data_IF_873651078733
#
_entry.id   IF_873651078733
#
_cell.length_a   1.000
_cell.length_b   1.000
_cell.length_c   1.000
_cell.angle_alpha   90.00
_cell.angle_beta   90.00
_cell.angle_gamma   90.00
#
_symmetry.space_group_name_H-M   'P 1'
#
loop_
_entity.id
_entity.type
_entity.pdbx_description
1 polymer ?
#
# COMPACT_ATOMS: atom_id res chain seq x y z
N UNK A 1 -1.44 2.13 -15.20
CA UNK A 1 -1.07 2.60 -14.23
C UNK A 1 0.43 1.94 -13.77
N UNK A 2 1.71 2.97 -14.22
CA UNK A 2 3.13 2.76 -14.68
C UNK A 2 3.53 3.01 -13.17
N UNK A 3 3.57 1.74 -12.66
CA UNK A 3 4.06 1.29 -11.17
C UNK A 3 5.49 1.80 -10.98
N UNK A 4 5.99 2.99 -10.51
CA UNK A 4 7.27 3.51 -10.58
C UNK A 4 7.43 3.14 -9.16
N UNK A 5 7.57 1.84 -8.81
CA UNK A 5 8.26 1.03 -7.15
C UNK A 5 9.27 2.22 -7.26
N UNK A 6 9.45 2.83 -6.21
CA UNK A 6 10.99 3.67 -5.83
C UNK A 6 12.02 2.56 -4.40
N UNK A 7 12.71 3.20 -4.28
CA UNK A 7 13.82 2.47 -2.81
C UNK A 7 12.72 2.46 -1.81
N UNK A 8 11.61 3.33 -1.72
CA UNK A 8 10.74 3.16 -0.43
C UNK A 8 10.13 1.97 -0.25
N UNK A 9 10.25 0.84 -1.30
CA UNK A 9 9.46 -0.28 -1.17
C UNK A 9 10.15 -1.26 0.09
N UNK A 10 11.39 -1.00 0.32
CA UNK A 10 12.12 -1.59 0.94
C UNK A 10 11.67 -1.79 2.14
N UNK A 11 11.93 -3.20 2.91
CA UNK A 11 11.16 -3.20 4.42
C UNK A 11 9.36 -3.66 4.34
N UNK A 12 9.06 -3.77 3.02
CA UNK A 12 7.50 -4.30 3.27
C UNK A 12 7.18 -5.33 2.82
N UNK A 13 5.62 -5.35 3.71
CA UNK A 13 5.53 -7.02 3.42
C UNK A 13 5.19 -7.12 2.05
N UNK A 14 4.83 -8.08 1.62
CA UNK A 14 4.18 -8.88 0.29
C UNK A 14 3.81 -9.74 0.19
N UNK A 15 2.72 -10.34 -0.83
CA UNK A 15 2.53 -11.52 -0.68
C UNK A 15 3.07 -12.05 -2.43
N UNK A 16 3.40 -13.79 -2.38
CA UNK A 16 3.58 -13.62 -4.04
C UNK A 16 3.61 -15.32 -4.48
N UNK A 17 2.09 -15.37 -4.54
CA UNK A 17 1.40 -16.72 -4.75
C UNK A 17 0.80 -17.73 -3.73
N UNK A 18 0.06 -16.81 -2.49
CA UNK A 18 0.07 -17.26 -1.34
C UNK A 18 0.87 -17.08 -0.32
N UNK A 19 1.90 -17.25 -0.99
CA UNK A 19 3.99 -17.09 0.03
C UNK A 19 4.15 -15.76 0.57
N UNK A 20 4.71 -15.53 2.05
CA UNK A 20 4.67 -13.99 2.72
C UNK A 20 6.15 -13.76 2.67
N UNK A 21 6.68 -12.60 2.25
CA UNK A 21 7.85 -11.88 2.54
C UNK A 21 8.26 -10.61 2.79
N UNK A 22 9.38 -10.32 3.05
CA UNK A 22 9.80 -8.82 3.27
C UNK A 22 10.72 -8.45 2.12
N UNK A 23 10.46 -7.06 1.98
CA UNK A 23 11.42 -6.83 0.70
C UNK A 23 12.71 -6.12 1.23
N UNK A 24 13.71 -6.80 0.73
CA UNK A 24 15.22 -6.32 1.47
C UNK A 24 16.03 -5.30 0.47
N UNK A 25 16.05 -5.72 -0.99
CA UNK A 25 16.31 -5.06 -2.33
C UNK A 25 15.47 -4.72 -2.84
N UNK A 26 15.50 -3.66 -3.52
CA UNK A 26 15.03 -2.94 -4.96
C UNK A 26 16.63 -2.33 -5.93
N UNK A 27 16.71 -2.74 -7.28
CA UNK A 27 17.47 -2.59 -8.33
C UNK A 27 17.88 -3.70 -9.44
N UNK A 28 18.87 -3.30 -10.04
CA UNK A 28 19.34 -4.28 -11.13
C UNK A 28 19.97 -5.34 -10.91
N UNK A 29 20.18 -6.26 -10.90
CA UNK A 29 21.09 -8.03 -10.54
C UNK A 29 21.44 -7.96 -11.87
N UNK A 30 22.70 -7.85 -12.07
CA UNK A 30 23.66 -8.19 -13.15
C UNK A 30 23.89 -9.84 -13.08
N UNK A 31 24.56 -9.98 -14.54
CA UNK A 31 23.87 -9.69 -15.38
C UNK A 31 22.03 -9.95 -16.25
N UNK A 32 21.58 -10.24 -15.41
CA UNK A 32 20.24 -10.33 -15.49
C UNK A 32 19.47 -9.06 -15.53
N UNK A 33 18.79 -8.79 -16.91
CA UNK A 33 18.45 -7.78 -17.24
C UNK A 33 17.18 -7.08 -16.42
N UNK A 34 16.84 -6.02 -16.25
CA UNK A 34 15.55 -5.22 -15.51
C UNK A 34 15.78 -5.46 -14.31
N UNK A 35 14.59 -4.28 -13.66
CA UNK A 35 14.47 -4.41 -12.04
C UNK A 35 13.86 -5.68 -11.46
N UNK A 36 14.65 -5.59 -10.37
CA UNK A 36 14.37 -7.07 -9.47
C UNK A 36 14.04 -6.64 -7.98
N UNK A 37 13.36 -7.43 -7.27
CA UNK A 37 12.98 -7.13 -5.72
C UNK A 37 14.08 -8.55 -5.38
N UNK A 38 14.82 -8.07 -4.52
CA UNK A 38 15.40 -8.99 -3.67
C UNK A 38 14.07 -8.81 -2.32
N UNK A 39 14.12 -10.60 -1.93
CA UNK A 39 12.78 -10.96 -0.87
C UNK A 39 13.19 -11.55 0.05
N UNK A 40 13.20 -11.61 1.16
CA UNK A 40 13.28 -12.66 2.46
C UNK A 40 11.77 -13.45 3.01
N UNK A 41 11.46 -14.52 2.39
CA UNK A 41 10.61 -15.42 3.30
C UNK A 41 10.32 -15.62 4.15
N UNK A 42 9.35 -15.35 4.92
CA UNK A 42 8.90 -15.68 6.47
C UNK A 42 9.17 -17.34 6.46
N UNK A 43 8.62 -18.57 5.57
CA UNK A 43 9.50 -19.99 5.09
C UNK A 43 10.42 -20.11 4.97
N UNK A 44 11.54 -20.08 5.28
CA UNK A 44 13.00 -20.36 5.12
C UNK A 44 12.88 -21.24 3.52
N UNK A 45 11.90 -22.25 3.58
CA UNK A 45 12.03 -23.49 2.45
C UNK A 45 11.87 -23.03 0.97
N UNK A 46 10.71 -22.12 1.07
CA UNK A 46 10.87 -21.12 -0.01
C UNK A 46 11.70 -20.84 -1.19
N UNK A 47 12.42 -19.82 -0.05
CA UNK A 47 13.81 -19.34 -1.00
C UNK A 47 15.02 -20.44 -1.53
N UNK A 48 16.08 -19.22 -2.14
CA UNK A 48 16.58 -20.59 -3.04
C UNK A 48 18.29 -19.95 -2.25
N UNK A 49 18.62 -18.71 -1.73
CA UNK A 49 20.00 -17.83 -1.47
C UNK A 49 19.70 -17.13 0.00
N UNK A 50 20.88 -17.05 0.34
CA UNK A 50 21.38 -16.23 1.37
C UNK A 50 21.11 -14.60 0.91
N UNK A 51 20.89 -14.26 -0.33
CA UNK A 51 20.53 -12.63 -0.65
C UNK A 51 21.66 -11.92 -1.77
N UNK A 52 22.95 -13.04 -2.32
CA UNK A 52 23.56 -12.84 -3.31
C UNK A 52 23.36 -13.85 -4.28
N UNK A 53 23.96 -12.96 -5.79
CA UNK A 53 24.40 -13.74 -6.67
C UNK A 53 25.22 -13.65 -7.45
N UNK A 54 25.71 -14.54 -8.27
CA UNK A 54 27.09 -14.44 -8.38
C UNK A 54 28.20 -13.54 -7.92
N UNK A 55 28.12 -14.49 -6.59
CA UNK A 55 29.39 -13.70 -5.92
C UNK A 55 29.31 -12.44 -5.31
N UNK A 56 28.40 -11.25 -6.10
CA UNK A 56 27.78 -10.00 -4.92
C UNK A 56 26.70 -10.25 -4.07
N UNK A 57 26.62 -9.91 -3.00
CA UNK A 57 25.55 -9.48 -2.15
C UNK A 57 24.88 -8.74 -2.27
N UNK A 58 24.00 -8.71 -2.21
CA UNK A 58 22.59 -7.41 -2.11
C UNK A 58 21.79 -7.65 -1.21
N UNK A 59 21.41 -8.26 -0.46
CA UNK A 59 21.07 -8.13 1.02
C UNK A 59 21.54 -9.68 1.81
N UNK A 60 21.13 -9.49 3.15
CA UNK A 60 21.33 -10.43 3.57
C UNK A 60 19.60 -10.79 4.36
N UNK A 61 19.95 -12.41 4.28
CA UNK A 61 18.99 -13.16 4.93
C UNK A 61 19.55 -13.52 6.26
N UNK A 62 18.40 -14.11 7.16
CA UNK A 62 18.33 -14.84 8.61
C UNK A 62 18.59 -16.67 7.98
N UNK A 63 18.02 -16.81 6.71
CA UNK A 63 18.22 -18.09 7.00
C UNK A 63 19.35 -18.44 5.04
N UNK A 64 20.05 -19.38 5.17
CA UNK A 64 21.23 -19.27 4.04
C UNK A 64 20.23 -19.40 2.54
N UNK A 65 18.95 -20.02 2.94
CA UNK A 65 18.12 -20.28 1.98
C UNK A 65 16.88 -19.38 1.59
N UNK A 66 16.76 -18.86 2.57
CA UNK A 66 15.51 -17.49 3.03
C UNK A 66 15.25 -16.29 1.99
N UNK A 67 16.23 -16.33 0.99
CA UNK A 67 16.29 -15.33 0.10
C UNK A 67 15.70 -15.68 -1.68
N UNK A 68 15.19 -14.44 -2.34
CA UNK A 68 14.90 -15.03 -3.76
C UNK A 68 14.80 -13.19 -4.34
N UNK A 69 15.73 -13.61 -5.48
CA UNK A 69 15.30 -12.63 -6.48
C UNK A 69 13.51 -12.63 -7.29
N UNK A 70 12.82 -11.81 -7.15
CA UNK A 70 11.29 -12.01 -8.09
C UNK A 70 11.24 -10.47 -8.55
N UNK A 71 10.32 -10.59 -9.69
CA UNK A 71 9.80 -9.57 -10.69
C UNK A 71 8.99 -8.46 -10.35
N UNK A 72 8.74 -7.31 -10.08
CA UNK A 72 7.65 -6.49 -9.50
C UNK A 72 6.08 -7.14 -9.58
N UNK A 73 6.05 -7.05 -11.01
CA UNK A 73 4.80 -7.64 -11.81
C UNK A 73 4.17 -8.88 -11.25
N UNK A 74 5.39 -10.33 -10.29
CA UNK A 74 5.19 -11.23 -9.47
C UNK A 74 4.69 -10.42 -8.12
N UNK A 75 5.02 -9.83 -7.54
CA UNK A 75 4.70 -9.15 -6.22
C UNK A 75 3.27 -8.75 -6.16
N UNK A 76 2.68 -8.68 -5.05
CA UNK A 76 1.28 -8.08 -4.17
C UNK A 76 1.81 -7.23 -2.74
N UNK A 77 1.55 -6.72 -2.95
CA UNK A 77 1.63 -4.99 -2.30
C UNK A 77 1.04 -5.28 -1.08
N UNK A 78 -0.49 -5.44 -1.02
CA UNK A 78 -1.37 -5.95 -0.62
C UNK A 78 -2.41 -4.26 -0.74
N UNK A 79 -2.90 -3.79 -0.06
CA UNK A 79 -3.66 -2.87 0.70
C UNK A 79 -3.22 -2.08 1.85
N UNK A 80 -2.79 -0.96 1.75
CA UNK A 80 -3.17 -0.06 3.28
C UNK A 80 -4.32 -0.27 3.84
N UNK A 81 -3.84 -0.13 5.22
CA UNK A 81 -4.88 -0.35 6.24
C UNK A 81 -5.86 -0.04 6.94
N UNK A 82 -5.52 1.79 6.08
CA UNK A 82 -7.14 2.43 6.32
C UNK A 82 -8.29 1.91 4.78
N UNK A 83 -7.31 1.58 4.09
CA UNK A 83 -8.30 1.62 2.54
C UNK A 83 -8.88 -0.03 3.27
N UNK A 84 -7.92 -0.94 3.80
CA UNK A 84 -8.54 -2.22 4.07
C UNK A 84 -10.04 -1.68 5.01
N UNK A 85 -9.72 -1.11 6.04
CA UNK A 85 -10.57 -0.50 7.12
C UNK A 85 -11.90 -0.48 6.01
N UNK A 86 -11.67 1.00 5.19
CA UNK A 86 -12.59 1.81 4.73
C UNK A 86 -13.43 0.50 3.97
N UNK A 87 -12.82 -0.24 3.12
CA UNK A 87 -13.70 -1.42 2.30
C UNK A 87 -14.41 -2.41 3.41
N UNK A 88 -13.69 -2.87 4.60
CA UNK A 88 -14.45 -3.41 5.26
C UNK A 88 -15.73 -3.15 6.01
N UNK A 89 -15.52 -1.98 6.61
CA UNK A 89 -16.19 -1.30 7.57
C UNK A 89 -17.38 -0.05 7.63
N UNK A 90 -16.75 1.03 6.28
CA UNK A 90 -17.58 1.56 5.63
C UNK A 90 -18.61 0.70 4.04
N UNK A 91 -19.21 0.83 4.87
CA UNK A 91 -20.63 0.69 3.81
C UNK A 91 -20.81 1.44 2.76
N UNK A 92 -20.85 1.33 1.44
CA UNK A 92 -20.87 2.32 0.39
C UNK A 92 -22.10 2.47 0.41
N UNK A 93 -23.17 3.38 1.08
CA UNK A 93 -24.15 3.96 1.52
C UNK A 93 -23.92 5.02 2.31
N UNK A 94 -22.74 5.97 2.11
CA UNK A 94 -22.51 6.82 2.25
C UNK A 94 -22.36 8.18 1.42
N UNK A 95 -23.29 9.34 0.55
CA UNK A 95 -23.50 10.06 -0.22
C UNK A 95 -21.85 10.02 -0.78
N UNK A 96 -21.56 9.66 -2.16
CA UNK A 96 -20.18 10.01 -2.73
C UNK A 96 -19.94 11.71 -1.80
N UNK A 97 -19.09 11.72 -1.02
CA UNK A 97 -18.23 13.02 -0.67
C UNK A 97 -17.56 13.43 -2.20
N UNK A 98 -18.36 13.80 -3.48
CA UNK A 98 -18.05 14.64 -4.12
C UNK A 98 -17.70 15.74 -3.92
N UNK A 99 -15.92 15.83 -3.31
CA UNK A 99 -15.50 16.99 -2.70
C UNK A 99 -15.38 18.57 -2.29
N UNK A 100 -16.52 18.91 -2.56
CA UNK A 100 -17.24 19.89 -2.79
C UNK A 100 -17.63 20.08 -1.09
N UNK A 101 -16.46 20.69 -0.33
CA UNK A 101 -16.63 21.64 0.69
C UNK A 101 -17.88 22.65 0.82
N UNK A 102 -18.62 22.27 1.40
CA UNK A 102 -20.23 23.06 1.29
C UNK A 102 -19.64 24.38 2.11
N UNK A 103 -19.58 25.51 1.69
CA UNK A 103 -18.88 26.27 2.11
C UNK A 103 -20.45 26.78 2.90
N UNK A 104 -20.96 26.93 3.53
CA UNK A 104 -22.00 27.39 4.09
C UNK A 104 -22.22 29.19 4.31
N UNK A 105 -22.86 30.32 3.20
CA UNK A 105 -22.64 31.52 3.13
C UNK A 105 -23.53 31.98 3.96
N UNK A 106 -23.15 32.60 5.36
CA UNK A 106 -24.26 33.43 5.85
C UNK A 106 -23.91 35.03 5.25
N UNK A 107 -25.04 35.60 4.80
CA UNK A 107 -24.34 36.95 4.29
C UNK A 107 -23.57 36.74 3.15
N UNK A 108 -23.10 37.95 2.87
CA UNK A 108 -21.73 38.33 1.86
C UNK A 108 -20.48 37.71 2.39
N UNK A 109 -20.24 36.93 3.62
CA UNK A 109 -19.21 36.28 3.49
C UNK A 109 -19.27 34.58 4.16
N UNK A 110 -18.40 34.14 3.49
CA UNK A 110 -18.14 32.77 3.49
C UNK A 110 -17.96 32.01 4.91
N UNK A 111 -18.66 30.98 5.62
CA UNK A 111 -17.90 30.44 6.48
C UNK A 111 -17.87 28.74 6.41
N UNK A 112 -16.26 28.54 7.02
CA UNK A 112 -16.65 26.88 7.06
C UNK A 112 -17.20 26.34 8.48
N UNK A 113 -18.42 25.66 8.08
CA UNK A 113 -18.85 25.23 9.52
C UNK A 113 -18.35 23.35 9.83
N UNK A 114 -17.67 23.21 11.09
CA UNK A 114 -17.20 21.98 11.42
C UNK A 114 -18.20 21.47 12.50
N UNK A 115 -19.04 20.63 12.49
CA UNK A 115 -19.88 19.80 13.35
C UNK A 115 -21.26 20.36 13.24
N UNK A 116 -22.16 20.99 12.52
CA UNK A 116 -23.32 21.54 12.19
C UNK A 116 -24.37 20.13 11.79
N UNK A 117 -23.91 18.83 11.09
CA UNK A 117 -24.67 17.96 10.81
C UNK A 117 -25.35 17.70 11.46
N UNK A 118 -26.05 17.53 12.79
CA UNK A 118 -27.08 16.91 13.41
C UNK A 118 -28.21 18.58 13.69
N UNK A 119 -28.13 19.34 13.34
CA UNK A 119 -28.95 20.50 13.26
C UNK A 119 -29.94 20.79 12.12
N UNK A 120 -29.44 20.04 11.28
CA UNK A 120 -30.06 20.85 9.95
C UNK A 120 -30.95 19.70 9.55
N UNK A 121 -31.54 18.43 9.97
CA UNK A 121 -32.23 17.50 10.16
C UNK A 121 -33.51 17.90 10.89
N UNK A 122 -33.53 19.05 11.68
CA UNK A 122 -34.85 18.81 12.21
C UNK A 122 -35.41 20.39 11.86
N UNK A 123 -35.28 21.17 10.87
CA UNK A 123 -35.98 22.54 10.86
C UNK A 123 -36.76 22.11 8.96
N UNK A 124 -36.82 20.68 8.61
CA UNK A 124 -37.58 20.42 7.47
C UNK A 124 -38.59 19.78 7.71
N UNK A 125 -39.09 19.75 8.90
CA UNK A 125 -40.75 19.20 9.44
C UNK A 125 -42.04 19.81 9.75
N UNK A 126 -41.17 21.21 9.94
CA UNK A 126 -42.28 22.20 10.17
C UNK A 126 -42.35 23.39 9.43
N UNK A 127 -42.72 23.47 8.17
CA UNK A 127 -42.99 24.38 7.32
C UNK A 127 -44.06 24.03 6.23
#
# INVERSE_FOLDING_TARGET
MNDTLTSDVIGRRVDVNGEHATIRFYGIVPPVAGLWLGVEWDNPERGKHDGSHEGTVYFKCRHPTGGSFVRPNKVNFGVDFLTAIKKRYVLEDGPEEDGKEQIVTIGNKPVETIGFDSIIKQQRASG
#
